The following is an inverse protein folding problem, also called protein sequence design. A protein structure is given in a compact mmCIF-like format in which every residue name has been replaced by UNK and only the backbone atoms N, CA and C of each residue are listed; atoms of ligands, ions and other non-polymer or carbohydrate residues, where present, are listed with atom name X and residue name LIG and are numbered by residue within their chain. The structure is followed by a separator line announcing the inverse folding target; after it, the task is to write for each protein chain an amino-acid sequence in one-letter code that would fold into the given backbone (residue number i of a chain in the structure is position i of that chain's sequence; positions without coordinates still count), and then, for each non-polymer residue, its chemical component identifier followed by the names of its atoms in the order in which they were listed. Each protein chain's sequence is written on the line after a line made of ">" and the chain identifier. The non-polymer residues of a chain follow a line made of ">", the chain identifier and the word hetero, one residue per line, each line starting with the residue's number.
data_IF_490492174470
#
_entry.id   IF_490492174470
#
_cell.length_a   1.000
_cell.length_b   1.000
_cell.length_c   1.000
_cell.angle_alpha   90.00
_cell.angle_beta   90.00
_cell.angle_gamma   90.00
#
_symmetry.space_group_name_H-M   'P 1'
#
loop_
_entity.id
_entity.type
_entity.pdbx_description
1 polymer ?
#
# COMPACT_ATOMS: atom_id res chain seq x y z
N UNK A 1 10.92 -1.21 -5.02
CA UNK A 1 9.25 -1.11 -5.87
C UNK A 1 9.85 0.21 -6.94
N UNK A 2 10.38 1.06 -6.38
CA UNK A 2 10.70 2.06 -7.47
C UNK A 2 10.62 1.45 -9.03
N UNK A 3 12.10 0.62 -9.39
CA UNK A 3 12.28 0.06 -10.84
C UNK A 3 11.07 -0.41 -11.00
N UNK A 4 10.11 -1.19 -10.16
CA UNK A 4 8.90 -2.30 -11.24
C UNK A 4 7.81 -1.25 -11.84
N UNK A 5 7.17 0.02 -11.17
CA UNK A 5 6.34 1.06 -11.74
C UNK A 5 7.21 1.82 -12.94
N UNK A 6 8.19 2.19 -13.13
CA UNK A 6 9.11 2.16 -14.04
C UNK A 6 9.00 1.99 -15.51
N UNK A 7 9.63 0.09 -14.97
CA UNK A 7 9.76 -0.89 -15.99
C UNK A 7 7.93 -1.10 -16.55
N UNK A 8 6.76 -0.93 -15.69
CA UNK A 8 6.00 -1.25 -16.38
C UNK A 8 5.08 0.16 -16.97
N UNK A 9 5.12 1.23 -16.55
CA UNK A 9 5.06 2.73 -17.25
C UNK A 9 5.77 2.09 -18.60
N UNK A 10 6.98 2.01 -18.72
CA UNK A 10 7.67 2.26 -20.00
C UNK A 10 7.27 0.66 -20.97
N UNK A 11 6.69 -0.29 -20.35
CA UNK A 11 5.81 -1.47 -20.96
C UNK A 11 4.51 -0.69 -21.39
N UNK A 12 3.92 0.33 -20.90
CA UNK A 12 2.49 0.53 -21.31
C UNK A 12 2.37 1.63 -22.53
N UNK A 13 3.40 1.96 -22.12
CA UNK A 13 3.43 3.38 -23.12
C UNK A 13 3.88 2.64 -24.83
N UNK A 14 4.83 1.14 -24.53
CA UNK A 14 5.06 0.74 -25.74
C UNK A 14 3.70 -0.18 -26.29
N UNK A 15 2.67 -0.34 -25.13
CA UNK A 15 1.85 -1.67 -25.84
C UNK A 15 0.40 -0.55 -25.93
N UNK A 16 0.42 0.87 -25.83
CA UNK A 16 -1.44 2.05 -25.93
C UNK A 16 -2.35 1.52 -25.41
N UNK A 17 -1.66 1.08 -24.35
CA UNK A 17 -3.08 0.74 -22.86
C UNK A 17 -4.04 2.35 -22.73
N UNK A 18 -4.77 2.21 -23.39
CA UNK A 18 -5.55 3.52 -23.52
C UNK A 18 -6.78 3.38 -22.05
N UNK A 19 -6.91 2.07 -21.53
CA UNK A 19 -8.11 1.67 -21.07
C UNK A 19 -8.27 0.87 -19.66
N UNK A 20 -8.89 0.97 -18.47
CA UNK A 20 -8.70 0.67 -17.38
C UNK A 20 -8.61 -1.00 -17.44
N UNK A 21 -9.55 -1.50 -18.23
CA UNK A 21 -9.63 -3.13 -18.07
C UNK A 21 -7.97 -3.88 -18.50
N UNK A 22 -7.65 -3.07 -19.91
CA UNK A 22 -6.45 -3.31 -20.27
C UNK A 22 -5.08 -2.89 -19.49
N UNK A 23 -5.20 -1.82 -18.84
CA UNK A 23 -4.61 -1.78 -17.41
C UNK A 23 -4.02 -2.75 -16.65
N UNK A 24 -5.56 -3.17 -16.15
CA UNK A 24 -5.42 -3.86 -15.13
C UNK A 24 -5.17 -5.76 -15.63
N UNK A 25 -5.82 -5.82 -16.68
CA UNK A 25 -4.94 -7.02 -17.13
C UNK A 25 -3.58 -6.90 -17.86
N UNK A 26 -2.82 -6.03 -18.51
CA UNK A 26 -1.48 -5.96 -18.39
C UNK A 26 -0.84 -5.95 -16.97
N UNK A 27 -1.14 -5.46 -15.81
CA UNK A 27 -0.30 -5.72 -14.64
C UNK A 27 -0.01 -6.80 -14.12
N UNK A 28 -1.04 -7.66 -14.57
CA UNK A 28 -1.50 -9.00 -13.95
C UNK A 28 -0.51 -10.18 -15.20
N UNK A 29 -0.39 -9.95 -16.05
CA UNK A 29 0.61 -10.74 -17.38
C UNK A 29 1.75 -10.25 -17.04
N UNK A 30 2.01 -9.20 -16.97
CA UNK A 30 3.53 -8.03 -16.76
C UNK A 30 4.48 -8.77 -16.13
N UNK A 31 4.93 -9.43 -15.07
CA UNK A 31 6.03 -10.15 -14.60
C UNK A 31 5.31 -11.41 -13.51
N UNK A 32 6.62 -12.04 -13.69
CA UNK A 32 5.96 -13.66 -12.84
C UNK A 32 7.19 -13.58 -11.28
N UNK A 33 6.20 -13.48 -10.44
CA UNK A 33 5.06 -13.95 -10.17
C UNK A 33 3.93 -12.65 -10.77
N UNK A 34 2.35 -13.32 -11.00
CA UNK A 34 1.68 -12.60 -11.34
C UNK A 34 0.89 -11.43 -10.10
N UNK A 35 1.44 -10.44 -10.70
CA UNK A 35 0.44 -9.17 -8.99
C UNK A 35 -0.96 -9.41 -9.42
N UNK A 36 -1.88 -8.92 -8.57
CA UNK A 36 -3.65 -9.10 -9.00
C UNK A 36 -3.61 -7.72 -9.17
N UNK A 37 -5.23 -7.37 -9.49
CA UNK A 37 -5.38 -5.65 -10.20
C UNK A 37 -6.93 -5.77 -9.43
N UNK A 38 -7.02 -4.75 -8.60
CA UNK A 38 -8.32 -4.60 -7.93
C UNK A 38 -8.40 -3.08 -8.25
N UNK A 39 -9.70 -3.08 -8.75
CA UNK A 39 -10.62 -2.12 -9.04
C UNK A 39 -11.03 -1.21 -7.22
N UNK A 40 -10.87 -0.16 -6.63
CA UNK A 40 -11.41 0.01 -5.94
C UNK A 40 -12.30 1.38 -5.33
N UNK A 41 -13.67 1.58 -5.21
CA UNK A 41 -14.20 2.63 -5.16
C UNK A 41 -13.82 3.68 -4.27
N UNK A 42 -13.30 3.34 -3.05
CA UNK A 42 -13.43 3.72 -1.70
C UNK A 42 -11.33 3.72 -1.30
N UNK A 43 -10.73 4.73 -0.65
CA UNK A 43 -9.32 4.37 -0.04
C UNK A 43 -9.86 4.52 1.31
N UNK A 44 -9.11 3.72 2.20
CA UNK A 44 -10.05 3.34 3.67
C UNK A 44 -8.64 3.84 4.69
N UNK A 45 -8.91 4.53 5.89
CA UNK A 45 -7.67 5.01 6.73
C UNK A 45 -7.73 4.22 7.69
N UNK A 46 -7.16 2.76 7.21
CA UNK A 46 -6.68 1.72 8.23
C UNK A 46 -6.25 2.16 9.13
N UNK A 47 -5.07 2.73 9.08
CA UNK A 47 -3.74 3.39 9.65
C UNK A 47 -4.42 4.16 10.64
N UNK A 48 -5.48 4.88 10.76
CA UNK A 48 -6.08 5.62 11.89
C UNK A 48 -7.18 5.07 12.30
N UNK A 49 -7.94 4.22 11.87
CA UNK A 49 -8.32 3.33 12.72
C UNK A 49 -7.98 2.12 13.32
N UNK A 50 -6.82 1.73 12.89
CA UNK A 50 -6.24 0.77 13.80
C UNK A 50 -5.45 1.70 15.14
N UNK A 51 -5.11 2.90 14.76
CA UNK A 51 -4.00 3.63 15.75
C UNK A 51 -4.93 3.93 16.74
N UNK A 52 -5.99 4.16 16.92
CA UNK A 52 -6.80 4.26 18.11
C UNK A 52 -7.02 3.12 19.04
N UNK A 53 -6.69 1.73 18.49
CA UNK A 53 -6.74 1.01 19.65
C UNK A 53 -4.94 0.09 19.53
N UNK A 54 -4.45 0.70 19.14
CA UNK A 54 -2.95 -0.13 19.40
C UNK A 54 -2.28 0.79 20.67
N UNK A 55 -1.74 -0.13 21.37
CA UNK A 55 -1.49 -0.13 22.55
C UNK A 55 0.35 0.68 22.33
N UNK A 56 0.71 1.11 23.82
CA UNK A 56 2.12 1.82 23.41
C UNK A 56 2.61 0.31 24.16
N UNK A 57 3.48 0.12 22.95
CA UNK A 57 4.35 -0.85 22.96
C UNK A 57 5.83 -0.46 23.59
N UNK A 58 6.29 -1.18 24.37
CA UNK A 58 7.90 -0.91 24.95
C UNK A 58 8.68 -1.95 24.36
N UNK A 59 9.97 -1.18 24.38
CA UNK A 59 11.02 -1.76 23.49
C UNK A 59 11.39 -2.99 22.06
N UNK A 60 10.69 -2.01 21.65
CA UNK A 60 10.05 -2.18 20.03
C UNK A 60 11.38 -1.58 19.26
N UNK A 61 11.87 -0.36 19.74
CA UNK A 61 12.96 0.68 19.07
C UNK A 61 14.68 0.54 19.03
N UNK A 62 14.81 -0.70 20.06
CA UNK A 62 15.88 -1.32 20.55
C UNK A 62 16.38 -2.53 20.00
N UNK A 63 15.47 -3.63 19.50
CA UNK A 63 15.68 -4.89 19.73
C UNK A 63 16.43 -4.95 17.82
N UNK A 64 17.31 -6.07 17.61
CA UNK A 64 17.69 -6.48 16.54
C UNK A 64 17.01 -7.76 15.99
N UNK A 65 15.87 -8.03 16.74
CA UNK A 65 15.34 -9.35 15.97
C UNK A 65 13.59 -8.95 17.12
N UNK A 66 12.70 -9.20 16.12
CA UNK A 66 11.53 -9.12 16.62
C UNK A 66 10.59 -10.37 16.03
N UNK A 67 9.12 -10.97 16.60
CA UNK A 67 8.49 -12.10 16.22
C UNK A 67 6.79 -11.60 16.30
N UNK A 68 6.09 -11.72 16.21
CA UNK A 68 4.93 -11.71 16.44
C UNK A 68 4.02 -12.78 16.04
N UNK A 69 3.18 -13.39 17.50
CA UNK A 69 2.87 -14.39 17.84
C UNK A 69 1.43 -14.18 18.52
N UNK A 70 0.16 -15.21 17.97
CA UNK A 70 -1.01 -15.01 18.64
C UNK A 70 -1.04 -15.72 19.66
N UNK A 71 -1.19 -15.72 21.03
CA UNK A 71 -1.75 -16.14 21.99
C UNK A 71 -3.41 -16.35 22.36
N UNK A 72 -3.70 -16.99 23.05
CA UNK A 72 -5.25 -16.95 23.21
C UNK A 72 -6.20 -15.88 22.75
N UNK A 73 -5.93 -15.56 21.83
CA UNK A 73 -6.83 -14.76 20.86
C UNK A 73 -6.39 -13.55 20.65
N UNK A 74 -5.14 -13.07 21.29
CA UNK A 74 -4.54 -12.21 20.96
C UNK A 74 -3.15 -12.14 20.55
N UNK A 75 -2.62 -11.19 20.10
CA UNK A 75 -1.74 -10.67 19.12
C UNK A 75 -0.31 -9.91 19.99
N UNK A 76 0.77 -10.72 20.38
CA UNK A 76 2.17 -10.10 21.13
C UNK A 76 2.88 -10.14 20.63
N UNK A 77 4.15 -9.12 20.72
CA UNK A 77 5.14 -8.96 20.39
C UNK A 77 6.04 -9.62 21.17
N UNK A 78 6.99 -9.86 20.68
CA UNK A 78 8.67 -10.92 21.22
C UNK A 78 9.60 -10.38 20.45
N UNK A 79 10.68 -9.91 21.24
CA UNK A 79 11.99 -9.41 20.80
C UNK A 79 13.33 -9.91 21.37
N UNK A 80 14.17 -10.09 20.67
CA UNK A 80 15.42 -10.62 21.02
C UNK A 80 16.42 -8.86 21.43
N UNK A 81 16.73 -9.03 22.74
CA UNK A 81 18.26 -7.36 22.93
C UNK A 81 19.11 -7.84 21.76
N UNK A 82 19.86 -8.93 21.50
CA UNK A 82 21.01 -9.22 20.36
C UNK A 82 20.24 -10.11 19.60
N UNK A 83 20.83 -10.74 18.09
CA UNK A 83 20.23 -11.74 17.35
C UNK A 83 20.73 -13.27 18.17
N UNK A 84 21.83 -13.07 18.69
CA UNK A 84 22.25 -14.22 19.55
C UNK A 84 21.74 -14.50 20.45
N UNK A 85 20.92 -13.93 21.02
CA UNK A 85 19.91 -14.50 22.67
C UNK A 85 19.34 -15.67 21.76
N UNK A 86 19.12 -16.37 23.14
CA UNK A 86 18.83 -18.27 23.16
C UNK A 86 16.99 -17.93 23.04
N UNK A 87 16.73 -16.76 24.60
CA UNK A 87 15.79 -16.41 24.81
C UNK A 87 14.97 -15.30 24.25
N UNK A 88 13.58 -15.43 23.84
CA UNK A 88 12.77 -14.88 23.14
C UNK A 88 11.85 -14.03 24.83
N UNK A 89 12.22 -12.52 24.62
CA UNK A 89 11.45 -11.61 25.42
C UNK A 89 10.06 -11.37 25.36
N UNK A 90 9.40 -11.50 26.27
CA UNK A 90 7.99 -10.47 25.58
C UNK A 90 7.72 -9.39 26.48
N UNK A 91 6.58 -8.19 25.40
CA UNK A 91 6.51 -6.95 25.60
C UNK A 91 5.16 -7.08 26.85
N UNK A 92 5.36 -6.49 27.46
CA UNK A 92 4.27 -6.54 28.61
C UNK A 92 2.75 -5.92 27.81
N UNK A 93 2.66 -5.86 26.82
CA UNK A 93 1.33 -5.45 26.38
C UNK A 93 1.27 -5.88 25.24
N UNK A 94 0.13 -5.83 25.25
CA UNK A 94 -0.99 -6.91 23.44
C UNK A 94 -0.45 -6.05 22.65
N UNK A 95 -0.73 -6.42 21.39
CA UNK A 95 -0.66 -5.23 20.61
C UNK A 95 -1.27 -3.94 20.15
N UNK A 96 -2.98 -4.52 20.31
CA UNK A 96 -3.80 -3.87 20.66
C UNK A 96 -4.73 -4.09 22.09
N UNK A 97 -5.25 -2.75 22.58
CA UNK A 97 -5.89 -3.00 23.81
C UNK A 97 -7.31 -3.45 23.10
N UNK A 98 -7.57 -3.41 22.51
CA UNK A 98 -9.23 -4.01 22.08
C UNK A 98 -9.75 -4.46 20.18
N UNK A 99 -10.21 -5.16 20.28
CA UNK A 99 -10.20 -5.09 18.74
C UNK A 99 -11.26 -4.04 17.85
N UNK A 100 -10.91 -2.97 17.24
CA UNK A 100 -11.94 -2.13 16.94
C UNK A 100 -13.21 -2.70 15.99
N UNK A 101 -14.60 -2.29 16.97
CA UNK A 101 -16.07 -3.12 16.45
C UNK A 101 -16.22 -1.97 15.07
N UNK A 102 -15.61 -0.82 14.99
CA UNK A 102 -16.40 -0.22 13.60
C UNK A 102 -15.51 -0.30 12.54
N UNK A 103 -16.01 0.36 11.67
CA UNK A 103 -14.98 0.38 10.14
C UNK A 103 -14.22 1.15 10.33
N UNK A 104 -13.33 1.01 9.56
CA UNK A 104 -12.41 2.05 8.93
C UNK A 104 -13.02 3.30 8.01
N UNK A 105 -12.89 4.91 8.58
CA UNK A 105 -13.15 5.74 7.75
C UNK A 105 -12.83 6.13 5.82
N UNK A 106 -13.61 6.50 5.27
CA UNK A 106 -12.89 6.78 3.53
C UNK A 106 -12.47 7.73 4.19
N UNK A 107 -11.42 7.90 3.25
CA UNK A 107 -9.92 8.77 3.26
C UNK A 107 -10.87 9.80 2.26
N UNK A 108 -10.84 11.05 3.01
CA UNK A 108 -11.38 12.26 2.03
C UNK A 108 -10.02 12.75 1.56
N UNK A 109 -10.43 13.22 -0.31
CA UNK A 109 -9.61 13.98 -1.08
C UNK A 109 -9.15 15.52 -0.25
N UNK A 110 -7.95 15.62 -0.16
CA UNK A 110 -7.79 16.84 0.48
C UNK A 110 -7.73 17.42 -0.94
N UNK A 111 -8.26 18.58 -1.42
CA UNK A 111 -8.22 19.87 -2.43
C UNK A 111 -7.92 21.02 -2.46
N UNK A 112 -7.10 21.01 -0.79
CA UNK A 112 -6.72 22.26 -0.64
C UNK A 112 -5.08 22.25 -1.28
N UNK A 113 -4.38 21.39 -1.78
CA UNK A 113 -2.94 21.46 -2.53
C UNK A 113 -3.29 21.04 -3.94
N UNK A 114 -4.74 20.77 -4.45
CA UNK A 114 -5.13 20.65 -5.85
C UNK A 114 -4.29 21.88 -6.91
N UNK A 115 -3.52 21.62 -7.91
CA UNK A 115 -2.86 22.75 -8.79
C UNK A 115 -3.69 22.24 -9.91
N UNK A 116 -4.89 23.21 -9.82
CA UNK A 116 -5.92 23.33 -11.29
C UNK A 116 -5.04 23.99 -12.31
N UNK A 117 -4.15 24.71 -12.80
CA UNK A 117 -3.76 24.93 -13.21
C UNK A 117 -2.57 23.66 -13.99
N UNK A 118 -1.67 23.29 -13.06
CA UNK A 118 -0.95 21.90 -13.32
C UNK A 118 -2.35 20.78 -13.97
N UNK A 119 -3.07 20.43 -13.25
CA UNK A 119 -4.02 19.47 -13.28
C UNK A 119 -4.25 19.63 -14.78
N UNK A 120 -4.82 21.12 -15.74
CA UNK A 120 -5.22 21.14 -16.96
C UNK A 120 -4.18 20.86 -18.15
N UNK A 121 -2.99 21.66 -17.33
CA UNK A 121 -1.99 21.53 -18.22
C UNK A 121 -1.68 19.87 -18.58
N UNK A 122 -1.58 19.19 -17.55
CA UNK A 122 -1.16 17.69 -17.58
C UNK A 122 -2.48 16.61 -18.37
N UNK A 123 -3.97 17.25 -18.22
CA UNK A 123 -4.85 16.68 -19.26
C UNK A 123 -4.67 16.88 -20.30
N UNK A 124 -4.10 18.33 -21.24
CA UNK A 124 -3.76 18.77 -22.33
C UNK A 124 -2.56 17.84 -22.80
N UNK A 125 -1.88 17.78 -21.87
CA UNK A 125 -0.70 16.65 -22.71
C UNK A 125 -0.91 15.46 -22.95
N UNK A 126 -1.59 14.78 -21.56
CA UNK A 126 -2.22 13.43 -21.51
C UNK A 126 -2.79 12.71 -23.17
N UNK A 127 -3.75 13.89 -23.69
CA UNK A 127 -4.79 13.92 -25.18
C UNK A 127 -3.65 13.32 -25.67
N UNK A 128 -1.84 13.41 -26.27
CA UNK A 128 -1.23 13.43 -27.08
C UNK A 128 -0.45 11.88 -27.16
N UNK A 129 -0.94 11.24 -26.03
CA UNK A 129 -0.40 9.76 -25.24
C UNK A 129 -1.72 9.12 -26.33
N UNK A 130 -2.78 9.66 -26.11
CA UNK A 130 -4.04 8.87 -26.81
C UNK A 130 -4.18 8.79 -27.72
N UNK A 131 -3.56 9.73 -29.29
CA UNK A 131 -3.73 9.64 -30.27
C UNK A 131 -3.11 8.53 -30.71
N UNK A 132 -1.47 8.34 -29.84
CA UNK A 132 -0.79 7.05 -30.42
C UNK A 132 -1.35 5.89 -30.86
N UNK A 133 -2.53 5.75 -29.84
CA UNK A 133 -2.84 4.45 -30.19
C UNK A 133 -4.00 4.24 -30.94
N UNK A 134 -4.10 4.93 -31.86
CA UNK A 134 -5.50 5.22 -33.19
C UNK A 134 -4.33 5.26 -34.45
N UNK A 135 -3.12 5.49 -34.61
CA UNK A 135 -2.51 5.28 -35.37
C UNK A 135 -1.61 3.82 -36.40
N UNK A 136 -2.42 2.98 -35.36
CA UNK A 136 -1.95 1.51 -35.26
C UNK A 136 -3.32 0.45 -35.53
N UNK A 137 -3.68 1.13 -36.23
CA UNK A 137 -4.94 0.39 -37.18
C UNK A 137 -4.85 0.07 -38.31
#
# INVERSE_FOLDING_TARGET
>A
MLLFFNRFSSWLGRKAILTLPKLMAGFECYTTPSPTSVRTSHVWDVAGWIGKSLNKISNHSYPHVFKVEKRDGQTKLFYKKWSTDKVWLETTEQLLMNIPTDAPQPVVPILTKLDLNKLKNDIRTSFSYFKRGEDKK
#
